data_IF_661166578899
#
_entry.id   IF_661166578899
#
_cell.length_a   1.000
_cell.length_b   1.000
_cell.length_c   1.000
_cell.angle_alpha   90.00
_cell.angle_beta   90.00
_cell.angle_gamma   90.00
#
_symmetry.space_group_name_H-M   'P 1'
#
loop_
_entity.id
_entity.type
_entity.pdbx_description
1 polymer ?
#
# COMPACT_ATOMS: atom_id res chain seq x y z
N UNK A 1 -34.79 -6.02 77.32
CA UNK A 1 -36.13 -6.76 76.60
C UNK A 1 -36.33 -5.69 75.66
N UNK A 2 -35.89 -6.05 74.59
CA UNK A 2 -36.11 -6.97 73.71
C UNK A 2 -35.12 -6.68 72.07
N UNK A 3 -34.66 -7.64 71.70
CA UNK A 3 -33.47 -7.59 70.24
C UNK A 3 -34.07 -6.91 69.17
N UNK A 4 -32.98 -5.90 68.77
CA UNK A 4 -33.12 -5.87 67.33
C UNK A 4 -33.14 -7.16 66.51
N UNK A 5 -33.90 -6.87 65.59
CA UNK A 5 -33.99 -7.90 64.72
C UNK A 5 -33.16 -7.40 63.92
N UNK A 6 -31.92 -8.36 63.91
CA UNK A 6 -30.98 -8.55 62.90
C UNK A 6 -31.61 -9.04 61.02
N UNK A 7 -32.30 -8.06 60.40
CA UNK A 7 -32.65 -8.70 58.68
C UNK A 7 -31.72 -9.13 58.03
N UNK A 8 -31.44 -10.62 58.35
CA UNK A 8 -31.21 -11.40 57.16
C UNK A 8 -31.07 -10.87 55.95
N UNK A 9 -29.75 -10.61 55.76
CA UNK A 9 -29.61 -9.58 54.20
C UNK A 9 -29.58 -11.73 53.47
N UNK A 10 -30.09 -11.66 52.57
CA UNK A 10 -30.69 -12.69 51.43
C UNK A 10 -29.21 -12.46 51.04
N UNK A 11 -28.36 -13.82 50.31
CA UNK A 11 -27.19 -14.05 49.61
C UNK A 11 -27.85 -13.31 48.08
N UNK A 12 -27.16 -12.93 47.10
CA UNK A 12 -27.52 -12.08 45.74
C UNK A 12 -27.75 -13.44 45.37
N UNK A 13 -29.12 -13.63 44.64
CA UNK A 13 -29.53 -14.67 43.59
C UNK A 13 -28.55 -14.49 42.57
N UNK A 14 -28.27 -15.78 42.10
CA UNK A 14 -27.33 -15.98 40.54
C UNK A 14 -27.76 -15.01 39.92
N UNK A 15 -26.97 -14.86 38.69
CA UNK A 15 -28.10 -13.79 37.31
C UNK A 15 -28.57 -14.86 36.20
N UNK A 16 -30.06 -14.93 36.29
CA UNK A 16 -30.59 -15.39 35.20
C UNK A 16 -29.80 -16.12 34.24
N UNK A 17 -29.83 -17.88 33.65
CA UNK A 17 -29.67 -18.42 32.68
C UNK A 17 -29.34 -17.20 31.53
N UNK A 18 -27.97 -16.58 30.98
CA UNK A 18 -28.36 -15.89 29.59
C UNK A 18 -29.54 -16.62 28.46
N UNK A 19 -30.31 -15.91 27.93
CA UNK A 19 -31.17 -16.76 26.87
C UNK A 19 -30.20 -16.80 26.22
N UNK A 20 -31.23 -18.57 25.69
CA UNK A 20 -30.50 -19.61 24.64
C UNK A 20 -30.61 -18.74 23.45
N UNK A 21 -28.97 -18.16 22.69
CA UNK A 21 -28.98 -17.75 21.30
C UNK A 21 -29.46 -18.65 20.32
N UNK A 22 -30.90 -18.31 19.84
CA UNK A 22 -31.17 -18.43 18.82
C UNK A 22 -30.34 -18.44 17.40
N UNK A 23 -30.42 -19.15 16.44
CA UNK A 23 -30.41 -18.97 15.11
C UNK A 23 -31.13 -17.72 14.72
N UNK A 24 -30.39 -16.89 14.08
CA UNK A 24 -31.18 -15.96 13.34
C UNK A 24 -31.10 -15.54 12.31
N UNK A 25 -31.67 -15.60 11.17
CA UNK A 25 -31.35 -15.94 9.71
C UNK A 25 -30.15 -15.48 9.31
N UNK A 26 -29.70 -13.99 9.63
CA UNK A 26 -28.28 -13.40 9.52
C UNK A 26 -27.43 -14.18 10.17
N UNK A 27 -27.26 -14.76 11.32
CA UNK A 27 -26.21 -16.02 11.58
C UNK A 27 -26.16 -17.11 10.71
N UNK A 28 -27.29 -17.79 10.02
CA UNK A 28 -27.45 -18.67 9.24
C UNK A 28 -26.73 -18.32 7.76
N UNK A 29 -27.21 -16.83 7.54
CA UNK A 29 -26.59 -16.71 6.08
C UNK A 29 -25.19 -16.08 5.99
N UNK A 30 -24.59 -15.80 7.44
CA UNK A 30 -23.03 -15.49 7.75
C UNK A 30 -22.34 -16.65 7.58
N UNK A 31 -22.96 -17.88 8.77
CA UNK A 31 -22.02 -19.03 8.73
C UNK A 31 -22.31 -19.93 7.35
N UNK A 32 -23.21 -19.94 6.71
CA UNK A 32 -23.31 -20.44 5.32
C UNK A 32 -22.42 -20.13 4.13
N UNK A 33 -22.40 -18.74 4.28
CA UNK A 33 -21.47 -17.94 3.16
C UNK A 33 -19.62 -18.06 3.92
N UNK A 34 -19.52 -18.33 5.27
CA UNK A 34 -18.30 -18.27 5.41
C UNK A 34 -17.60 -20.37 5.26
N UNK A 35 -19.04 -20.97 5.28
CA UNK A 35 -18.39 -22.43 4.76
C UNK A 35 -17.97 -22.27 3.26
N UNK A 36 -18.60 -21.57 2.58
CA UNK A 36 -18.70 -21.55 0.96
C UNK A 36 -17.40 -21.27 0.59
N UNK A 37 -16.89 -19.71 1.54
CA UNK A 37 -15.48 -19.51 1.66
C UNK A 37 -14.57 -20.54 1.85
N UNK A 38 -14.72 -21.19 2.85
CA UNK A 38 -13.66 -22.18 3.90
C UNK A 38 -13.86 -23.35 2.43
N UNK A 39 -14.73 -23.96 1.68
CA UNK A 39 -14.86 -24.85 0.61
C UNK A 39 -14.44 -24.46 -0.49
N UNK A 40 -14.47 -23.21 -0.79
CA UNK A 40 -13.63 -22.52 -1.96
C UNK A 40 -11.84 -22.44 -1.50
N UNK A 41 -11.93 -22.20 -0.51
CA UNK A 41 -10.41 -21.98 -0.06
C UNK A 41 -9.67 -23.84 -0.04
N UNK A 42 -10.34 -24.45 0.78
CA UNK A 42 -9.60 -25.75 0.52
C UNK A 42 -9.64 -26.35 -1.06
N UNK A 43 -10.61 -26.61 -1.94
CA UNK A 43 -10.98 -26.46 -3.30
C UNK A 43 -9.50 -25.97 -3.83
N UNK A 44 -9.07 -24.92 -3.66
CA UNK A 44 -8.17 -24.29 -4.23
C UNK A 44 -6.58 -24.72 -4.12
N UNK A 45 -6.73 -24.95 -2.65
CA UNK A 45 -5.21 -25.54 -2.04
C UNK A 45 -5.24 -26.80 -2.53
N UNK A 46 -6.02 -28.05 -2.63
CA UNK A 46 -5.67 -29.02 -3.38
C UNK A 46 -5.86 -29.14 -4.56
N UNK A 47 -6.52 -27.78 -5.71
CA UNK A 47 -6.12 -27.88 -6.98
C UNK A 47 -4.39 -27.73 -7.09
N UNK A 48 -4.19 -26.53 -6.72
CA UNK A 48 -2.52 -26.10 -6.71
C UNK A 48 -1.96 -27.27 -6.01
N UNK A 49 -1.86 -27.53 -4.98
CA UNK A 49 -1.04 -28.50 -4.30
C UNK A 49 -1.12 -30.25 -5.30
N UNK A 50 -1.87 -30.21 -6.75
CA UNK A 50 -1.79 -31.69 -7.23
C UNK A 50 -1.16 -30.91 -8.57
N UNK A 51 -0.48 -29.63 -8.71
CA UNK A 51 -0.13 -28.75 -9.83
C UNK A 51 1.07 -28.22 -9.37
N UNK A 52 1.86 -28.30 -8.74
CA UNK A 52 2.65 -27.98 -8.15
C UNK A 52 4.26 -28.15 -9.09
N UNK A 53 4.53 -29.24 -9.60
CA UNK A 53 4.73 -30.09 -10.21
C UNK A 53 4.57 -30.64 -11.76
N UNK A 54 3.54 -29.39 -12.45
CA UNK A 54 3.21 -29.80 -13.80
C UNK A 54 3.77 -28.91 -14.75
N UNK A 55 3.62 -29.80 -16.26
CA UNK A 55 4.37 -28.98 -17.51
C UNK A 55 4.03 -27.37 -17.39
N UNK A 56 2.93 -27.24 -16.87
CA UNK A 56 2.47 -25.64 -16.91
C UNK A 56 4.05 -24.80 -16.72
N UNK A 57 3.78 -25.34 -15.15
CA UNK A 57 5.02 -24.49 -13.83
C UNK A 57 6.56 -24.37 -14.30
N UNK A 58 6.82 -26.19 -15.03
CA UNK A 58 8.09 -26.58 -15.22
C UNK A 58 8.56 -25.63 -16.78
N UNK A 59 7.64 -25.19 -17.95
CA UNK A 59 8.03 -24.21 -18.46
C UNK A 59 8.12 -23.00 -18.35
N UNK A 60 7.43 -22.62 -17.55
CA UNK A 60 6.97 -21.28 -17.63
C UNK A 60 7.68 -20.43 -16.36
N UNK A 61 7.95 -21.14 -15.09
CA UNK A 61 8.46 -21.00 -14.06
C UNK A 61 9.85 -19.53 -13.96
N UNK A 62 10.69 -19.99 -15.14
CA UNK A 62 11.15 -18.71 -15.54
C UNK A 62 10.70 -17.50 -15.90
N UNK A 63 10.41 -17.31 -16.56
CA UNK A 63 9.25 -16.21 -17.02
C UNK A 63 9.17 -15.52 -15.77
N UNK A 64 8.29 -16.48 -14.90
CA UNK A 64 7.75 -15.82 -14.00
C UNK A 64 8.47 -15.36 -12.76
N UNK A 65 9.68 -15.89 -12.55
CA UNK A 65 10.94 -15.05 -11.78
C UNK A 65 11.20 -13.95 -12.44
N UNK A 66 11.60 -14.19 -13.72
CA UNK A 66 11.92 -12.44 -14.33
C UNK A 66 10.46 -11.32 -14.03
N UNK A 67 9.65 -11.72 -14.42
CA UNK A 67 8.42 -11.26 -14.05
C UNK A 67 8.38 -10.51 -12.31
N UNK A 68 8.70 -11.31 -11.68
CA UNK A 68 8.81 -10.93 -10.29
C UNK A 68 10.36 -10.14 -9.97
N UNK A 69 10.86 -9.94 -10.68
CA UNK A 69 11.96 -9.45 -10.63
C UNK A 69 11.97 -8.35 -11.00
N UNK A 70 11.19 -7.94 -11.97
CA UNK A 70 11.04 -7.19 -13.00
C UNK A 70 9.58 -6.10 -12.26
N UNK A 71 8.50 -6.65 -11.19
CA UNK A 71 7.83 -6.20 -10.69
C UNK A 71 8.52 -5.67 -9.67
N UNK A 72 9.17 -6.18 -8.67
CA UNK A 72 10.03 -5.28 -7.92
C UNK A 72 11.02 -4.07 -7.68
N UNK A 73 11.79 -4.43 -9.11
CA UNK A 73 12.63 -3.47 -9.61
C UNK A 73 12.19 -2.26 -9.91
N UNK A 74 10.57 -2.50 -10.71
CA UNK A 74 9.59 -1.45 -11.12
C UNK A 74 9.12 -0.50 -9.66
N UNK A 75 8.87 -1.38 -9.05
CA UNK A 75 8.09 -0.78 -7.67
C UNK A 75 8.82 -0.07 -6.69
N UNK A 76 9.85 -0.70 -6.61
CA UNK A 76 11.24 -0.36 -5.42
C UNK A 76 11.89 0.99 -6.14
N UNK A 77 12.17 1.10 -7.66
CA UNK A 77 12.40 2.49 -8.11
C UNK A 77 11.47 3.50 -8.32
N UNK A 78 10.46 3.15 -8.01
CA UNK A 78 8.87 4.02 -8.17
C UNK A 78 9.34 4.64 -6.65
N UNK A 79 9.08 4.03 -5.77
CA UNK A 79 9.11 4.08 -4.47
C UNK A 79 10.05 5.11 -3.78
N UNK A 80 11.16 4.81 -4.35
CA UNK A 80 12.49 6.00 -4.08
C UNK A 80 12.48 6.87 -4.65
N UNK A 81 12.00 6.92 -5.75
CA UNK A 81 12.34 8.34 -6.78
C UNK A 81 11.05 8.92 -5.91
N UNK A 82 9.75 8.54 -5.85
CA UNK A 82 8.76 9.05 -5.34
C UNK A 82 9.06 9.03 -4.31
N UNK A 83 9.83 8.72 -3.51
CA UNK A 83 10.03 9.33 -1.56
C UNK A 83 11.05 10.82 -1.98
N UNK A 84 11.77 10.55 -3.03
CA UNK A 84 12.88 11.73 -3.20
C UNK A 84 12.26 13.36 -3.33
N UNK A 85 10.93 13.24 -4.43
CA UNK A 85 9.71 13.92 -4.69
C UNK A 85 8.76 14.16 -3.68
N UNK A 86 8.38 13.77 -3.07
CA UNK A 86 7.34 13.40 -1.72
C UNK A 86 8.13 14.64 -0.63
N UNK A 87 9.46 14.64 -0.88
CA UNK A 87 9.79 15.19 0.78
C UNK A 87 9.17 17.23 0.17
N UNK A 88 9.95 17.77 -1.03
CA UNK A 88 9.76 18.56 -1.32
C UNK A 88 8.32 19.23 -1.69
N UNK A 89 7.40 18.18 -2.34
CA UNK A 89 5.99 18.30 -2.13
C UNK A 89 5.40 18.57 -1.00
N UNK A 90 5.40 17.72 0.22
CA UNK A 90 5.20 17.97 1.61
C UNK A 90 5.67 19.41 1.78
N UNK A 91 6.71 19.37 1.51
CA UNK A 91 7.54 21.27 2.41
C UNK A 91 6.71 22.21 1.98
N UNK A 92 6.69 22.03 0.23
CA UNK A 92 5.58 22.97 -0.23
C UNK A 92 4.58 23.17 0.06
N UNK A 93 3.51 21.93 0.17
CA UNK A 93 2.18 22.21 0.94
C UNK A 93 1.82 22.76 1.87
N UNK A 94 3.19 22.53 2.86
CA UNK A 94 2.91 22.74 4.24
C UNK A 94 3.64 24.45 4.25
N UNK A 95 4.33 25.09 3.39
CA UNK A 95 4.29 26.34 3.47
C UNK A 95 3.57 27.79 3.77
N UNK A 96 3.64 28.75 4.05
CA UNK A 96 2.86 29.86 3.64
C UNK A 96 2.30 30.05 2.93
N UNK A 97 3.42 30.40 1.86
CA UNK A 97 4.02 30.85 0.40
C UNK A 97 2.98 29.94 -0.50
N UNK A 98 2.07 31.00 -1.28
CA UNK A 98 0.87 30.62 -2.19
C UNK A 98 1.35 30.30 -3.30
N UNK A 99 2.95 30.85 -3.54
CA UNK A 99 3.25 30.43 -5.05
C UNK A 99 3.80 28.77 -5.13
N UNK A 100 3.95 28.36 -3.94
CA UNK A 100 4.52 26.89 -3.60
C UNK A 100 3.73 25.93 -2.68
N UNK A 101 2.40 26.26 -2.15
CA UNK A 101 1.73 25.79 -1.65
C UNK A 101 0.16 25.24 -2.35
N UNK A 102 0.12 26.22 -3.84
CA UNK A 102 -0.45 25.94 -4.30
C UNK A 102 -0.67 24.95 -5.42
N UNK A 103 0.50 24.75 -5.87
CA UNK A 103 1.17 24.01 -7.41
C UNK A 103 1.39 22.71 -6.57
N UNK A 104 1.64 22.75 -5.44
CA UNK A 104 1.64 21.24 -4.64
C UNK A 104 0.53 20.71 -4.20
N UNK A 105 -0.39 21.76 -4.04
CA UNK A 105 -1.68 21.24 -3.88
C UNK A 105 -2.18 20.49 -5.00
N UNK A 106 -2.28 21.46 -6.10
CA UNK A 106 -2.74 21.12 -7.45
C UNK A 106 -2.00 19.67 -7.53
N UNK A 107 -0.89 19.67 -7.70
CA UNK A 107 0.06 18.16 -8.22
C UNK A 107 -0.69 17.21 -6.94
N UNK A 108 -0.47 17.31 -5.93
CA UNK A 108 -1.41 16.14 -4.85
C UNK A 108 -2.67 15.54 -5.70
N UNK A 109 -3.60 16.30 -5.81
CA UNK A 109 -4.83 16.41 -5.96
C UNK A 109 -5.22 16.01 -7.41
N UNK A 110 -4.12 16.18 -8.16
CA UNK A 110 -4.72 15.95 -9.53
C UNK A 110 -3.62 13.96 -9.34
N UNK A 111 -2.91 13.80 -8.69
CA UNK A 111 -2.01 12.66 -9.22
C UNK A 111 -3.01 11.41 -7.88
N UNK A 112 -3.68 11.92 -7.03
CA UNK A 112 -4.57 11.23 -6.08
C UNK A 112 -5.75 10.94 -6.65
N UNK A 113 -6.08 11.79 -7.48
CA UNK A 113 -7.59 12.08 -7.77
C UNK A 113 -7.55 11.40 -8.87
N UNK A 114 -7.01 10.73 -10.20
CA UNK A 114 -7.02 10.21 -11.43
C UNK A 114 -6.52 8.55 -11.09
N UNK A 115 -6.98 7.52 -11.50
CA UNK A 115 -6.66 6.15 -11.96
C UNK A 115 -5.17 5.96 -12.41
N UNK A 116 -4.32 5.39 -11.63
CA UNK A 116 -2.74 5.19 -11.83
C UNK A 116 -3.03 4.73 -13.46
N UNK A 117 -3.62 4.07 -13.73
CA UNK A 117 -3.99 3.52 -14.92
C UNK A 117 -4.30 4.76 -16.21
N UNK A 118 -4.83 5.67 -16.34
CA UNK A 118 -5.39 6.83 -16.68
C UNK A 118 -3.87 7.76 -16.85
N UNK A 119 -2.88 8.04 -15.66
CA UNK A 119 -1.30 8.71 -15.42
C UNK A 119 -0.66 7.84 -16.40
N UNK A 120 -0.69 6.02 -16.72
CA UNK A 120 0.62 5.60 -17.08
C UNK A 120 -0.04 5.41 -18.58
N UNK A 121 -1.08 5.43 -19.25
CA UNK A 121 -1.80 5.95 -20.95
C UNK A 121 -1.44 7.24 -20.96
N UNK A 122 -1.40 8.47 -20.29
CA UNK A 122 -1.48 9.57 -20.74
C UNK A 122 -0.03 9.91 -20.83
N UNK A 123 0.98 9.29 -20.43
CA UNK A 123 2.09 9.11 -20.04
C UNK A 123 2.72 8.81 -21.47
N UNK A 124 2.53 6.82 -21.75
CA UNK A 124 2.80 6.34 -22.60
C UNK A 124 2.36 6.50 -24.03
N UNK A 125 0.79 6.47 -24.19
CA UNK A 125 0.20 6.84 -25.39
C UNK A 125 0.55 8.10 -25.54
N UNK A 126 0.29 9.17 -24.94
CA UNK A 126 -0.64 10.50 -25.00
C UNK A 126 1.38 11.53 -25.67
N UNK A 127 2.39 10.23 -24.94
CA UNK A 127 3.96 11.59 -25.08
C UNK A 127 4.19 10.92 -26.99
N UNK A 128 3.13 9.84 -27.33
CA UNK A 128 3.37 10.20 -29.05
C UNK A 128 2.52 10.72 -30.08
N UNK A 129 1.78 11.84 -29.42
CA UNK A 129 1.03 12.55 -30.17
C UNK A 129 1.68 13.91 -30.21
N UNK A 130 3.17 13.77 -28.95
CA UNK A 130 4.25 15.18 -28.36
C UNK A 130 5.18 14.70 -29.63
N UNK A 131 5.48 13.79 -30.09
CA UNK A 131 6.89 13.05 -30.56
C UNK A 131 7.73 13.92 -31.43
N UNK A 132 7.53 14.91 -32.18
CA UNK A 132 8.10 16.02 -32.74
C UNK A 132 9.07 16.56 -32.12
N UNK A 133 8.22 17.44 -30.90
CA UNK A 133 8.59 18.19 -29.79
C UNK A 133 9.37 17.57 -28.57
N UNK A 134 9.29 15.94 -28.32
CA UNK A 134 9.65 15.41 -27.55
C UNK A 134 11.44 15.44 -28.17
N UNK A 135 11.77 14.75 -29.42
CA UNK A 135 12.82 14.76 -30.42
C UNK A 135 13.30 16.05 -30.40
N UNK A 136 12.75 17.35 -30.77
CA UNK A 136 13.59 18.33 -30.79
C UNK A 136 13.86 18.70 -29.31
N UNK A 137 13.46 18.40 -28.39
CA UNK A 137 13.91 18.69 -27.20
C UNK A 137 14.94 17.85 -26.09
N UNK A 138 15.29 16.63 -27.63
CA UNK A 138 16.42 15.53 -27.24
C UNK A 138 15.90 14.34 -26.04
N UNK A 139 14.45 14.53 -26.05
CA UNK A 139 13.57 13.98 -24.44
C UNK A 139 13.06 12.39 -25.04
N UNK A 140 12.95 12.30 -26.72
CA UNK A 140 12.22 10.99 -26.88
C UNK A 140 12.61 9.69 -26.89
N UNK A 141 14.30 9.65 -26.63
CA UNK A 141 14.62 8.55 -25.61
C UNK A 141 14.19 7.79 -24.54
N UNK A 142 13.30 8.98 -23.87
CA UNK A 142 12.94 8.65 -22.27
C UNK A 142 11.17 8.30 -22.95
N UNK A 143 10.98 8.59 -23.56
CA UNK A 143 9.51 8.60 -23.64
C UNK A 143 9.01 7.57 -24.58
N UNK A 144 9.88 7.01 -25.67
CA UNK A 144 9.79 6.27 -26.20
C UNK A 144 9.73 4.66 -25.56
N UNK A 145 10.42 4.69 -24.15
CA UNK A 145 10.54 3.52 -23.67
C UNK A 145 8.86 3.21 -22.79
N UNK A 146 8.51 1.91 -22.83
CA UNK A 146 7.52 1.90 -21.53
C UNK A 146 8.33 1.55 -20.01
N UNK A 147 9.47 1.47 -20.01
CA UNK A 147 10.17 0.93 -18.69
C UNK A 147 9.94 2.43 -17.96
N UNK A 148 10.98 3.30 -19.09
CA UNK A 148 10.45 4.98 -18.27
C UNK A 148 9.50 5.75 -18.08
N UNK A 149 8.51 5.34 -19.38
CA UNK A 149 7.77 5.76 -18.60
C UNK A 149 6.51 5.53 -17.76
N UNK A 150 6.63 4.20 -16.93
CA UNK A 150 5.87 3.13 -16.35
C UNK A 150 6.68 3.68 -15.06
N UNK A 151 7.97 4.07 -14.77
CA UNK A 151 8.87 4.62 -13.73
C UNK A 151 8.30 5.90 -13.58
N UNK A 152 8.30 6.66 -14.60
CA UNK A 152 7.85 8.52 -14.24
C UNK A 152 6.62 8.50 -13.86
N UNK A 153 5.87 7.47 -14.40
CA UNK A 153 4.06 7.72 -13.94
C UNK A 153 4.31 7.32 -12.73
N UNK A 154 4.24 5.94 -12.19
CA UNK A 154 4.41 5.38 -10.85
C UNK A 154 5.03 6.04 -9.89
N UNK A 155 6.37 7.24 -10.01
CA UNK A 155 7.08 7.55 -9.29
C UNK A 155 6.16 8.99 -8.94
N UNK A 156 5.71 9.44 -9.51
CA UNK A 156 4.48 11.17 -9.80
C UNK A 156 3.62 10.81 -8.58
N UNK A 157 2.80 9.24 -9.12
CA UNK A 157 1.96 9.14 -8.25
C UNK A 157 1.87 8.65 -6.44
N UNK A 158 2.73 7.74 -6.76
CA UNK A 158 3.52 7.25 -5.23
C UNK A 158 3.78 8.33 -4.66
N UNK A 159 4.94 9.61 -5.36
CA UNK A 159 5.37 10.64 -4.59
C UNK A 159 3.92 12.15 -3.87
N UNK A 160 2.94 11.65 -4.85
CA UNK A 160 1.80 12.25 -4.35
C UNK A 160 1.16 12.25 -3.13
N UNK A 161 0.99 10.62 -3.01
CA UNK A 161 0.53 9.62 -1.74
C UNK A 161 1.55 9.74 -0.39
N UNK A 162 3.02 9.15 -0.65
CA UNK A 162 3.71 9.43 0.02
C UNK A 162 3.96 11.12 0.66
N UNK A 163 4.01 12.16 -0.34
CA UNK A 163 3.66 13.41 0.02
C UNK A 163 2.63 13.84 0.98
N UNK A 164 1.44 13.05 0.77
CA UNK A 164 0.58 13.15 1.62
C UNK A 164 0.33 12.66 3.02
N UNK A 165 1.09 11.59 3.02
CA UNK A 165 1.28 10.35 3.86
C UNK A 165 2.57 11.31 4.80
N UNK A 166 3.68 11.75 4.73
CA UNK A 166 4.40 12.75 5.26
C UNK A 166 3.94 13.67 5.85
N UNK A 167 3.03 14.66 5.12
CA UNK A 167 2.33 15.72 6.14
C UNK A 167 1.09 15.61 7.16
N UNK A 168 0.21 13.92 6.94
CA UNK A 168 -0.42 13.76 7.69
C UNK A 168 0.14 13.15 9.27
N UNK A 169 1.15 12.73 8.91
CA UNK A 169 2.37 12.04 10.18
C UNK A 169 3.11 13.28 10.50
N UNK A 170 3.18 14.60 9.97
CA UNK A 170 3.91 15.82 10.69
C UNK A 170 2.55 16.21 11.65
N UNK A 171 1.20 16.80 11.04
CA UNK A 171 -0.16 16.76 11.47
C UNK A 171 -0.08 16.08 12.65
N UNK A 172 0.33 14.94 12.98
CA UNK A 172 -0.26 14.14 14.34
C UNK A 172 0.82 14.10 15.18
N UNK A 173 2.20 14.90 14.92
CA UNK A 173 2.99 15.47 15.86
C UNK A 173 1.75 16.28 17.34
N UNK A 174 2.44 16.52 18.40
CA UNK A 174 2.18 16.95 19.61
C UNK A 174 2.08 18.30 19.08
N UNK A 175 1.29 19.02 19.56
CA UNK A 175 1.94 21.02 19.26
C UNK A 175 2.50 20.92 19.99
N UNK A 176 2.29 20.43 21.92
CA UNK A 176 3.06 20.69 22.74
C UNK A 176 5.10 20.72 22.21
N UNK A 177 5.35 19.75 21.04
CA UNK A 177 6.47 20.03 20.81
C UNK A 177 7.29 20.94 20.07
N UNK A 178 6.25 21.61 19.09
CA UNK A 178 6.38 22.72 18.37
C UNK A 178 6.38 24.16 19.17
N UNK A 179 5.24 24.28 20.44
CA UNK A 179 5.43 25.17 21.55
C UNK A 179 6.92 24.84 22.39
N UNK A 180 7.18 24.10 22.64
CA UNK A 180 8.58 23.95 23.35
C UNK A 180 9.74 24.35 22.52
N UNK A 181 9.76 23.90 21.26
CA UNK A 181 11.01 24.14 20.69
C UNK A 181 10.91 25.80 20.10
N UNK A 182 9.43 26.02 20.46
CA UNK A 182 9.49 27.64 19.97
C UNK A 182 9.76 28.72 21.82
N UNK A 183 9.32 27.96 22.60
CA UNK A 183 10.10 28.71 23.99
C UNK A 183 11.82 28.77 24.07
N UNK A 184 12.06 27.74 23.86
CA UNK A 184 13.42 27.47 23.52
C UNK A 184 14.35 28.30 22.15
N UNK A 185 13.57 29.14 21.54
CA UNK A 185 14.08 29.74 20.70
C UNK A 185 14.55 29.41 19.33
N UNK A 186 13.73 28.28 19.13
CA UNK A 186 14.24 27.19 17.79
C UNK A 186 14.13 28.00 16.75
N UNK A 187 14.90 27.74 15.70
CA UNK A 187 14.39 28.13 14.40
C UNK A 187 13.66 27.13 13.90
N UNK A 188 12.66 27.28 12.81
CA UNK A 188 11.58 26.62 12.46
C UNK A 188 12.47 25.33 11.61
N UNK A 189 13.46 26.00 10.67
CA UNK A 189 13.48 24.42 9.93
C UNK A 189 14.56 23.43 11.10
N UNK A 190 15.10 24.43 11.79
CA UNK A 190 15.77 23.33 13.44
C UNK A 190 14.77 22.53 13.90
N UNK A 191 14.11 23.08 14.60
CA UNK A 191 12.40 22.68 15.04
C UNK A 191 12.10 20.86 14.27
N UNK A 192 11.34 21.53 12.66
CA UNK A 192 11.53 20.54 11.83
C UNK A 192 12.39 19.59 11.74
N UNK A 193 13.53 19.64 11.60
CA UNK A 193 14.30 18.81 10.98
C UNK A 193 14.95 17.74 12.09
N UNK A 194 15.00 18.67 13.54
CA UNK A 194 16.04 17.58 14.34
C UNK A 194 14.56 16.98 15.04
N UNK A 195 13.51 17.58 15.93
CA UNK A 195 12.73 17.53 16.58
C UNK A 195 11.39 16.57 15.91
N UNK A 196 10.82 17.62 15.00
CA UNK A 196 9.28 16.55 14.50
C UNK A 196 9.61 15.95 13.46
N UNK A 197 10.76 16.10 12.35
CA UNK A 197 10.52 14.97 11.02
C UNK A 197 10.84 13.75 11.69
N UNK A 198 11.80 13.51 12.47
CA UNK A 198 12.40 11.91 12.93
C UNK A 198 11.09 11.32 13.46
N UNK A 199 10.21 11.97 14.66
CA UNK A 199 9.26 11.68 15.22
C UNK A 199 8.35 11.58 13.91
N UNK A 200 7.71 12.06 13.22
CA UNK A 200 6.81 12.06 12.47
C UNK A 200 7.22 10.88 11.25
N UNK A 201 8.40 10.70 10.88
CA UNK A 201 8.88 9.79 9.91
C UNK A 201 8.28 8.17 10.74
N UNK A 202 8.09 7.79 11.90
CA UNK A 202 8.02 6.99 12.98
C UNK A 202 6.21 6.64 12.96
N UNK A 203 6.19 7.85 12.61
CA UNK A 203 4.46 8.09 12.73
C UNK A 203 3.71 7.41 11.28
N UNK A 204 5.00 7.78 10.21
CA UNK A 204 4.49 7.60 8.44
C UNK A 204 4.80 5.84 8.46
N UNK A 205 5.71 5.46 8.95
CA UNK A 205 5.62 4.17 8.49
C UNK A 205 4.93 3.21 8.25
N UNK A 206 4.33 3.21 8.88
CA UNK A 206 2.55 2.30 8.47
C UNK A 206 1.94 2.51 7.20
N UNK A 207 1.28 3.60 7.19
CA UNK A 207 1.19 4.13 6.28
C UNK A 207 1.93 4.13 4.93
N UNK A 208 3.27 4.48 4.73
CA UNK A 208 4.24 4.59 3.88
C UNK A 208 4.40 2.26 3.45
N UNK A 209 4.00 1.59 4.28
CA UNK A 209 4.13 0.06 3.92
C UNK A 209 2.98 -0.29 3.39
N UNK A 210 1.62 0.70 3.86
CA UNK A 210 0.70 0.23 3.10
C UNK A 210 0.81 0.92 1.71
N UNK A 211 1.25 1.52 1.35
CA UNK A 211 1.60 2.58 0.34
C UNK A 211 2.73 1.43 -0.76
N UNK A 212 3.21 0.94 -0.29
CA UNK A 212 4.37 -0.05 -0.57
C UNK A 212 3.67 -1.15 -0.90
N UNK A 213 2.22 -1.84 -0.09
CA UNK A 213 1.99 -3.07 -1.07
C UNK A 213 0.78 -2.64 -1.96
N UNK A 214 -0.04 -1.82 -1.94
CA UNK A 214 -0.84 -1.31 -2.95
C UNK A 214 -0.05 -0.53 -4.26
N UNK A 215 1.12 -0.30 -4.30
CA UNK A 215 1.79 -0.22 -5.34
C UNK A 215 2.36 -1.45 -6.01
N UNK A 216 2.88 -2.18 -5.29
CA UNK A 216 3.05 -4.16 -5.97
C UNK A 216 1.86 -4.29 -6.62
N UNK A 217 0.80 -4.35 -5.78
CA UNK A 217 -0.69 -4.77 -6.74
C UNK A 217 -1.01 -3.61 -8.06
N UNK A 218 -0.61 -2.33 -7.92
CA UNK A 218 -1.44 -1.64 -9.04
C UNK A 218 -0.09 -1.74 -9.98
N UNK A 219 0.94 -2.02 -9.93
CA UNK A 219 1.73 -2.41 -10.60
C UNK A 219 1.66 -3.07 -11.94
N UNK A 220 0.81 -4.05 -11.54
CA UNK A 220 -0.19 -5.02 -12.56
C UNK A 220 -0.52 -4.46 -13.84
N UNK A 221 -0.88 -3.05 -13.65
CA UNK A 221 -1.07 -2.18 -14.82
C UNK A 221 -0.10 -1.99 -16.36
N UNK A 222 1.27 -2.03 -15.36
CA UNK A 222 2.42 -2.29 -16.30
C UNK A 222 2.27 -2.80 -17.28
N UNK A 223 2.08 -4.33 -17.50
CA UNK A 223 1.92 -5.13 -17.96
C UNK A 223 0.68 -4.77 -19.61
N UNK A 224 0.07 -3.60 -19.14
CA UNK A 224 -1.28 -3.13 -21.12
C UNK A 224 0.10 -2.37 -21.63
N UNK A 225 1.07 -2.24 -20.98
CA UNK A 225 1.92 -1.08 -21.52
C UNK A 225 3.04 -1.67 -22.17
N UNK A 226 3.29 -3.15 -22.38
CA UNK A 226 4.32 -4.05 -22.82
C UNK A 226 5.41 -4.31 -22.07
N UNK A 227 5.35 -3.91 -20.78
CA UNK A 227 6.44 -4.66 -19.57
C UNK A 227 6.03 -5.79 -19.46
N UNK A 228 6.84 -6.70 -19.12
CA UNK A 228 6.71 -8.62 -18.68
C UNK A 228 6.91 -8.19 -17.27
N UNK A 229 6.01 -7.67 -16.48
CA UNK A 229 5.78 -7.95 -15.30
C UNK A 229 5.06 -9.22 -14.78
N UNK A 230 4.89 -9.86 -13.60
CA UNK A 230 4.03 -10.59 -12.97
C UNK A 230 2.41 -11.09 -14.23
N UNK A 231 2.34 -10.14 -14.33
CA UNK A 231 0.60 -9.97 -15.07
C UNK A 231 1.21 -9.71 -16.70
N UNK A 232 2.18 -9.43 -17.39
CA UNK A 232 2.62 -8.92 -18.60
C UNK A 232 3.08 -10.74 -18.99
N UNK A 233 3.84 -11.68 -18.27
CA UNK A 233 4.55 -13.20 -18.35
C UNK A 233 3.10 -13.98 -18.14
N UNK A 234 2.10 -13.29 -17.23
CA UNK A 234 0.97 -14.34 -17.15
C UNK A 234 0.04 -13.99 -18.44
N UNK A 235 -0.09 -12.75 -19.32
CA UNK A 235 -1.03 -12.81 -20.04
C UNK A 235 -0.64 -13.32 -21.68
N UNK A 236 0.98 -13.60 -21.63
CA UNK A 236 1.50 -14.04 -22.51
C UNK A 236 1.74 -15.56 -22.47
N UNK A 237 1.72 -15.96 -21.52
CA UNK A 237 1.33 -17.36 -21.03
C UNK A 237 0.22 -18.02 -21.54
N UNK A 238 -1.03 -17.31 -20.64
CA UNK A 238 -2.07 -17.67 -20.71
C UNK A 238 -2.61 -17.43 -22.98
N UNK A 239 -2.06 -16.69 -23.37
CA UNK A 239 -2.20 -16.45 -25.04
C UNK A 239 -1.77 -17.17 -25.49
N UNK A 240 -0.56 -18.44 -24.97
CA UNK A 240 -0.03 -19.57 -25.82
C UNK A 240 -0.83 -20.86 -25.55
N UNK A 241 -1.28 -20.56 -24.16
CA UNK A 241 -1.51 -21.81 -23.76
C UNK A 241 -3.16 -22.14 -23.41
N UNK A 242 -3.72 -21.03 -23.45
CA UNK A 242 -5.57 -20.84 -22.90
C UNK A 242 -5.25 -21.62 -21.74
N UNK A 243 -4.52 -21.90 -20.68
CA UNK A 243 -4.56 -22.45 -19.65
C UNK A 243 -4.44 -21.35 -18.75
N UNK A 244 -5.96 -21.06 -17.32
CA UNK A 244 -6.15 -20.69 -16.70
C UNK A 244 -5.41 -20.65 -15.32
N UNK A 245 -4.53 -21.91 -15.44
CA UNK A 245 -3.43 -21.95 -14.19
C UNK A 245 -2.62 -20.79 -14.28
N UNK A 246 -1.98 -19.86 -15.36
CA UNK A 246 -1.35 -19.11 -15.55
C UNK A 246 -1.78 -17.56 -14.98
N UNK A 247 -3.11 -17.34 -14.53
CA UNK A 247 -3.60 -16.51 -13.49
C UNK A 247 -3.72 -16.87 -12.22
N UNK A 248 -4.00 -18.19 -11.86
CA UNK A 248 -4.20 -18.67 -10.64
C UNK A 248 -2.16 -18.24 -9.68
N UNK A 249 -1.40 -19.04 -11.04
CA UNK A 249 0.08 -18.98 -10.34
C UNK A 249 0.63 -17.30 -10.13
N UNK A 250 -0.04 -16.15 -10.75
CA UNK A 250 0.45 -15.10 -10.38
C UNK A 250 -0.39 -14.20 -9.49
N UNK A 251 -1.81 -14.72 -9.21
CA UNK A 251 -2.44 -14.29 -7.84
C UNK A 251 -1.31 -15.10 -7.00
N UNK A 252 -0.91 -16.42 -6.89
CA UNK A 252 0.09 -16.93 -5.60
C UNK A 252 0.95 -16.39 -5.36
N UNK A 253 1.52 -16.22 -6.80
CA UNK A 253 2.89 -14.98 -6.56
C UNK A 253 2.74 -13.72 -5.91
N UNK A 254 2.03 -13.30 -6.41
CA UNK A 254 1.36 -11.80 -5.81
C UNK A 254 1.32 -11.93 -4.61
N UNK A 255 0.33 -13.01 -3.93
CA UNK A 255 0.03 -12.73 -2.63
C UNK A 255 1.46 -13.15 -1.68
N UNK A 256 2.08 -14.27 -2.01
CA UNK A 256 3.64 -14.53 -1.42
C UNK A 256 4.55 -13.31 -1.64
N UNK A 257 4.46 -12.28 -2.67
CA UNK A 257 5.25 -11.27 -2.35
C UNK A 257 4.72 -10.11 -1.51
N UNK A 258 3.33 -9.76 -1.32
CA UNK A 258 2.24 -8.96 -0.50
C UNK A 258 2.60 -9.91 0.96
N UNK A 259 2.53 -11.04 0.98
CA UNK A 259 3.07 -11.53 2.22
C UNK A 259 3.94 -11.33 3.12
N UNK A 260 5.51 -11.95 2.38
CA UNK A 260 6.26 -11.67 2.54
C UNK A 260 6.76 -10.05 2.71
N UNK A 261 6.63 -9.28 2.04
CA UNK A 261 6.95 -7.58 2.07
C UNK A 261 6.19 -7.35 3.38
N UNK A 262 4.76 -7.73 3.84
CA UNK A 262 3.75 -7.12 4.77
C UNK A 262 4.49 -7.08 6.20
N UNK A 263 5.28 -9.46 6.27
CA UNK A 263 5.99 -9.59 7.60
C UNK A 263 7.29 -8.91 7.29
N UNK A 264 8.09 -8.52 6.77
CA UNK A 264 9.38 -7.85 6.40
C UNK A 264 8.72 -6.29 7.21
N UNK A 265 7.95 -5.95 6.75
CA UNK A 265 7.43 -4.05 6.80
C UNK A 265 7.32 -4.02 8.38
N UNK A 266 6.05 -5.03 8.98
CA UNK A 266 5.91 -5.45 10.05
C UNK A 266 7.03 -5.60 11.20
N UNK A 267 8.36 -6.47 11.02
CA UNK A 267 9.35 -6.24 11.84
C UNK A 267 9.90 -5.34 11.95
N UNK A 268 10.07 -4.20 11.04
CA UNK A 268 10.94 -3.07 10.73
C UNK A 268 9.96 -2.64 11.87
N UNK A 269 8.45 -2.37 11.65
CA UNK A 269 8.11 -1.19 12.59
C UNK A 269 7.70 -1.50 13.97
N UNK A 270 7.78 -2.98 14.35
CA UNK A 270 8.42 -3.33 15.71
C UNK A 270 9.35 -3.03 16.15
N UNK A 271 10.37 -3.14 15.29
CA UNK A 271 11.73 -3.13 16.16
C UNK A 271 12.23 -1.07 16.12
N UNK A 272 11.53 -0.62 14.85
CA UNK A 272 11.85 1.32 15.26
C UNK A 272 10.88 1.91 16.42
N UNK A 273 9.81 1.10 16.43
CA UNK A 273 8.41 1.18 17.50
C UNK A 273 8.61 0.74 18.69
N UNK A 274 9.53 0.00 19.37
CA UNK A 274 10.51 -0.60 20.32
C UNK A 274 10.03 0.30 21.97
N UNK A 275 10.47 1.43 21.56
CA UNK A 275 10.81 2.71 22.66
C UNK A 275 9.49 3.51 22.66
N UNK A 276 8.37 2.95 22.19
CA UNK A 276 6.94 3.65 22.39
C UNK A 276 6.00 2.86 22.77
N UNK A 277 5.97 1.81 22.91
CA UNK A 277 5.62 0.55 24.01
C UNK A 277 6.21 0.82 25.57
N UNK A 278 5.24 1.48 25.95
CA UNK A 278 4.74 1.75 27.24
C UNK A 278 4.84 0.64 27.88
N UNK A 279 5.42 -0.28 29.14
CA UNK A 279 5.02 -1.24 29.76
C UNK A 279 4.11 -0.80 30.97
#
# INVERSE_FOLDING_TARGET
MTAYVQKASLPPAPPPPAPARRWSATRITGNVLMALWIVAGIWLLTYLGGRIGGDFLANYWQRYEDGVLTTLTLVGASMVIGAVISIPVALARASRNALLAVPAFAYVYFFRGTPLIAQTFLIYYGSGSFQPLLKDAGLWWFFRDAWYCAIFAFSLNTSAYQAEILRGAIRNIDRGQWEAAKALGLGRLVTLRKIILPQAMIVALRPYGNELILMIKGSAIASIITIYDIMGVTGRSFSRTYDFQAYIWAAVLYLLIVETLRRIWDQLEKRLTRHLVRR
#
